data_IF_461925272409
#
_entry.id   IF_461925272409
#
_cell.length_a   1.000
_cell.length_b   1.000
_cell.length_c   1.000
_cell.angle_alpha   90.00
_cell.angle_beta   90.00
_cell.angle_gamma   90.00
#
_symmetry.space_group_name_H-M   'P 1'
#
loop_
_entity.id
_entity.type
_entity.pdbx_description
1 polymer ?
#
# COMPACT_ATOMS: atom_id res chain seq x y z
N UNK A 1 -21.62 -8.45 -19.92
CA UNK A 1 -20.38 -9.21 -19.40
C UNK A 1 -19.35 -7.92 -19.02
N UNK A 2 -20.09 -8.04 -17.33
CA UNK A 2 -19.02 -7.32 -16.33
C UNK A 2 -17.69 -7.17 -16.52
N UNK A 3 -16.82 -6.22 -17.13
CA UNK A 3 -15.27 -6.14 -16.89
C UNK A 3 -15.00 -5.87 -15.46
N UNK A 4 -14.37 -6.37 -14.45
CA UNK A 4 -14.43 -5.68 -13.40
C UNK A 4 -12.77 -4.80 -13.68
N UNK A 5 -12.56 -3.95 -13.30
CA UNK A 5 -11.52 -2.56 -13.59
C UNK A 5 -11.06 -2.91 -13.12
N UNK A 6 -9.89 -2.74 -13.56
CA UNK A 6 -8.33 -2.78 -12.84
C UNK A 6 -8.45 -1.28 -11.74
N UNK A 7 -8.23 -1.04 -10.99
CA UNK A 7 -8.07 0.31 -9.95
C UNK A 7 -6.58 -0.09 -9.88
N UNK A 8 -5.50 0.75 -9.88
CA UNK A 8 -4.54 0.72 -9.41
C UNK A 8 -4.34 1.89 -8.58
N UNK A 9 -4.46 2.22 -6.76
CA UNK A 9 -4.57 2.82 -6.17
C UNK A 9 -3.36 3.61 -5.31
N UNK A 10 -2.67 4.10 -6.13
CA UNK A 10 -1.31 5.03 -5.59
C UNK A 10 -2.04 6.00 -4.59
N UNK A 11 -1.26 5.91 -3.44
CA UNK A 11 -1.34 6.83 -2.58
C UNK A 11 0.13 7.62 -2.47
N UNK A 12 0.06 8.91 -3.30
CA UNK A 12 1.42 9.76 -3.17
C UNK A 12 1.59 10.59 -1.63
N UNK A 13 3.11 10.25 -1.70
CA UNK A 13 3.51 11.13 -1.00
C UNK A 13 4.24 12.55 -1.26
N UNK A 14 3.83 13.93 -0.52
CA UNK A 14 4.36 15.22 -0.88
C UNK A 14 4.70 15.77 0.10
N UNK A 15 6.29 15.98 0.59
CA UNK A 15 6.63 16.27 1.74
C UNK A 15 7.07 17.89 1.22
N UNK A 16 7.14 19.00 1.15
CA UNK A 16 6.97 20.64 1.07
C UNK A 16 7.68 21.17 1.94
N UNK A 17 8.21 22.09 2.35
CA UNK A 17 8.33 23.37 3.25
C UNK A 17 7.76 24.52 2.89
N UNK A 18 7.26 25.22 3.82
CA UNK A 18 6.05 26.60 3.53
C UNK A 18 7.29 27.16 2.46
N UNK A 19 6.69 27.90 1.38
CA UNK A 19 7.14 29.23 0.66
C UNK A 19 6.28 29.90 -0.14
N UNK A 20 5.13 31.08 -0.04
CA UNK A 20 4.27 31.71 -0.92
C UNK A 20 3.76 31.12 -1.98
N UNK A 21 2.89 31.84 -1.87
CA UNK A 21 1.63 31.80 -3.19
C UNK A 21 1.94 31.90 -4.33
N UNK A 22 2.02 30.89 -5.43
CA UNK A 22 1.91 31.28 -7.03
C UNK A 22 0.52 31.15 -7.49
N UNK A 23 0.54 31.85 -8.41
CA UNK A 23 -0.88 32.02 -9.32
C UNK A 23 -1.21 30.55 -9.73
N UNK A 24 -1.96 30.09 -10.42
CA UNK A 24 -3.06 29.13 -11.21
C UNK A 24 -1.81 28.66 -12.22
N UNK A 25 -0.89 28.35 -12.16
CA UNK A 25 -0.49 27.66 -13.24
C UNK A 25 -1.69 26.55 -14.02
N UNK A 26 -2.37 27.43 -15.34
CA UNK A 26 -3.41 25.98 -15.99
C UNK A 26 -1.99 25.83 -16.64
N UNK A 27 -1.41 23.96 -16.40
CA UNK A 27 -1.08 22.91 -17.13
C UNK A 27 -2.00 22.05 -17.11
N UNK A 28 -2.96 22.27 -18.14
CA UNK A 28 -3.43 21.23 -19.20
C UNK A 28 -2.74 20.74 -19.87
N UNK A 29 -2.95 19.02 -19.48
CA UNK A 29 -2.23 18.25 -20.33
C UNK A 29 -2.59 18.20 -21.83
N UNK A 30 -1.89 18.46 -22.93
CA UNK A 30 -1.83 18.77 -24.27
C UNK A 30 -2.70 17.20 -25.04
N UNK A 31 -2.50 16.14 -24.43
CA UNK A 31 -3.28 14.77 -24.37
C UNK A 31 -4.22 14.53 -23.78
N UNK A 32 -4.80 15.33 -22.53
CA UNK A 32 -6.16 15.44 -22.00
C UNK A 32 -7.79 15.75 -22.80
N UNK A 33 -8.20 14.39 -23.44
CA UNK A 33 -9.21 14.87 -24.17
C UNK A 33 -10.86 14.54 -23.18
N UNK A 34 -11.31 15.93 -23.31
CA UNK A 34 -12.41 16.08 -22.38
C UNK A 34 -13.26 15.41 -22.95
N UNK A 35 -13.57 14.65 -23.79
CA UNK A 35 -14.59 13.84 -24.38
C UNK A 35 -14.13 12.62 -25.31
N UNK A 36 -14.06 11.74 -24.47
CA UNK A 36 -14.46 10.01 -25.20
C UNK A 36 -13.37 9.28 -24.70
N UNK A 37 -13.66 8.20 -23.63
CA UNK A 37 -13.81 6.49 -23.49
C UNK A 37 -11.51 6.37 -23.82
N UNK A 38 -11.11 6.83 -23.19
CA UNK A 38 -9.82 6.54 -23.06
C UNK A 38 -9.87 4.85 -21.99
N UNK A 39 -9.62 3.61 -22.55
CA UNK A 39 -9.33 2.49 -21.66
C UNK A 39 -7.64 3.53 -21.30
N UNK A 40 -7.86 2.95 -19.59
CA UNK A 40 -6.93 2.92 -18.89
C UNK A 40 -6.09 2.25 -18.89
N UNK A 41 -4.65 2.53 -19.54
CA UNK A 41 -4.04 0.93 -19.43
C UNK A 41 -3.30 1.16 -18.37
N UNK A 42 -2.73 -0.40 -17.83
CA UNK A 42 -2.27 -0.74 -16.73
C UNK A 42 -1.13 0.12 -17.00
N UNK A 43 -0.52 0.75 -15.19
CA UNK A 43 0.15 1.52 -14.90
C UNK A 43 0.35 3.10 -14.94
N UNK A 44 -1.20 3.60 -15.72
CA UNK A 44 -1.87 4.51 -15.80
C UNK A 44 -2.25 5.00 -14.36
N UNK A 45 -1.91 6.73 -13.90
CA UNK A 45 -1.98 7.02 -12.87
C UNK A 45 -3.30 8.03 -13.11
N UNK A 46 -4.39 6.97 -12.15
CA UNK A 46 -5.96 7.88 -12.40
C UNK A 46 -6.53 9.02 -12.23
N UNK A 47 -5.43 8.93 -10.34
CA UNK A 47 -5.77 9.91 -9.57
C UNK A 47 -4.49 10.74 -8.38
N UNK A 48 -4.26 11.46 -7.87
CA UNK A 48 -3.39 11.28 -7.08
C UNK A 48 -3.48 12.88 -6.32
N UNK A 49 -3.32 12.61 -4.92
CA UNK A 49 -3.40 13.61 -3.98
C UNK A 49 -2.14 13.93 -2.76
N UNK A 50 -1.95 14.97 -2.18
CA UNK A 50 -0.92 15.16 -1.02
C UNK A 50 -1.62 14.51 0.33
N UNK A 51 -1.60 13.25 0.45
CA UNK A 51 -1.76 12.66 1.84
C UNK A 51 -1.37 12.78 3.08
N UNK A 52 -0.32 13.75 2.70
CA UNK A 52 0.18 14.32 4.30
C UNK A 52 -1.03 15.35 4.71
N UNK A 53 -1.33 16.47 3.77
CA UNK A 53 -2.23 17.31 3.92
C UNK A 53 -3.61 16.71 4.35
N UNK A 54 -3.97 15.66 3.38
CA UNK A 54 -5.33 14.69 3.43
C UNK A 54 -5.31 14.35 5.25
N UNK A 55 -4.16 13.69 5.45
CA UNK A 55 -4.36 12.88 6.80
C UNK A 55 -4.36 13.74 8.02
N UNK A 56 -3.33 14.89 8.15
CA UNK A 56 -2.50 15.65 8.77
C UNK A 56 -1.35 15.23 9.39
N UNK A 57 -0.50 14.41 8.43
CA UNK A 57 0.57 13.24 9.11
C UNK A 57 1.76 14.18 8.19
N UNK A 58 3.05 13.62 8.69
CA UNK A 58 4.37 13.46 8.35
C UNK A 58 4.80 12.09 8.31
N UNK A 59 4.71 10.93 7.84
CA UNK A 59 4.57 9.98 8.15
C UNK A 59 4.05 8.83 7.73
N UNK A 60 3.14 8.68 7.08
CA UNK A 60 2.25 7.94 5.71
C UNK A 60 3.09 6.84 5.73
N UNK A 61 2.74 5.48 5.97
CA UNK A 61 3.67 4.09 5.84
C UNK A 61 3.06 3.10 4.69
N UNK A 62 2.20 2.67 5.50
CA UNK A 62 1.67 1.26 4.76
C UNK A 62 0.11 2.04 3.81
N UNK A 63 -0.55 1.29 2.86
CA UNK A 63 -1.87 1.66 2.73
C UNK A 63 -1.96 0.12 1.93
N UNK A 64 -3.92 0.30 2.40
CA UNK A 64 -4.59 -1.20 2.20
C UNK A 64 -5.67 -0.33 1.56
N UNK A 65 -6.65 -1.09 0.46
CA UNK A 65 -8.00 -1.07 0.15
C UNK A 65 -8.70 -1.99 1.10
N UNK A 66 -9.75 -1.72 1.79
CA UNK A 66 -10.95 -2.54 2.31
C UNK A 66 -11.93 -2.35 2.92
N UNK A 67 -12.82 -2.54 3.00
CA UNK A 67 -14.04 -2.49 3.14
C UNK A 67 -14.69 -1.42 2.23
N UNK A 68 -14.49 -0.82 1.19
CA UNK A 68 -15.04 0.30 0.45
C UNK A 68 -14.15 1.79 0.75
N UNK A 69 -13.02 1.69 1.69
CA UNK A 69 -12.15 2.65 1.89
C UNK A 69 -10.84 1.99 1.99
N UNK A 70 -10.03 3.16 2.03
CA UNK A 70 -8.79 3.13 1.87
C UNK A 70 -8.06 3.54 3.29
N UNK A 71 -7.48 2.35 3.80
CA UNK A 71 -6.76 2.34 5.33
C UNK A 71 -5.16 2.87 4.69
N UNK A 72 -4.79 3.46 5.59
CA UNK A 72 -3.63 3.93 5.91
C UNK A 72 -2.70 3.94 6.97
N UNK A 73 -1.27 3.06 7.48
CA UNK A 73 -0.76 3.31 8.27
C UNK A 73 0.10 4.78 8.40
N UNK A 74 0.26 5.28 9.73
CA UNK A 74 0.88 6.13 9.86
C UNK A 74 1.62 6.40 11.44
N UNK A 75 3.05 7.08 10.71
CA UNK A 75 3.77 6.93 12.63
C UNK A 75 4.09 8.30 13.53
N UNK A 76 2.23 8.64 13.19
CA UNK A 76 1.56 9.99 13.98
C UNK A 76 2.44 10.75 14.92
N UNK A 77 3.43 11.26 14.02
CA UNK A 77 4.21 12.45 14.88
C UNK A 77 3.68 13.85 15.09
N UNK A 78 2.83 13.95 14.63
CA UNK A 78 2.04 15.30 14.74
C UNK A 78 0.25 14.93 15.78
N UNK A 79 -0.08 13.61 15.69
CA UNK A 79 -1.26 13.18 16.02
C UNK A 79 -1.18 13.17 17.80
N UNK A 80 -2.54 13.59 18.31
CA UNK A 80 -2.42 12.93 19.89
C UNK A 80 -2.61 11.79 20.00
N UNK A 81 -3.36 11.03 18.72
CA UNK A 81 -3.30 9.48 19.10
C UNK A 81 -1.92 8.95 18.96
N UNK A 82 -0.62 9.12 18.57
CA UNK A 82 0.91 8.96 18.23
C UNK A 82 0.45 7.85 17.06
N UNK A 83 0.85 6.61 16.75
CA UNK A 83 1.16 5.95 15.88
C UNK A 83 -0.61 5.74 15.53
N UNK A 84 -1.13 6.03 14.28
CA UNK A 84 -2.83 5.98 14.08
C UNK A 84 -2.93 5.17 12.85
N UNK A 85 -3.90 4.68 12.61
CA UNK A 85 -4.75 4.14 11.20
C UNK A 85 -5.45 4.86 10.47
N UNK A 86 -5.78 5.44 9.88
CA UNK A 86 -6.57 6.64 9.20
C UNK A 86 -7.28 5.87 7.78
N UNK A 87 -8.44 5.61 7.88
CA UNK A 87 -9.63 5.50 7.02
C UNK A 87 -10.33 6.63 6.36
N UNK A 88 -10.10 6.44 4.89
CA UNK A 88 -10.52 7.82 4.01
C UNK A 88 -11.20 6.75 2.93
N UNK A 89 -12.51 7.43 2.65
CA UNK A 89 -13.41 7.96 1.77
C UNK A 89 -12.76 7.92 0.17
N UNK A 90 -12.60 7.26 -0.68
CA UNK A 90 -12.63 7.03 -2.16
C UNK A 90 -13.16 7.31 -2.96
N UNK A 91 -15.15 7.25 -2.50
CA UNK A 91 -15.64 7.29 -3.50
C UNK A 91 -16.01 8.23 -4.47
N UNK A 92 -15.49 9.35 -4.15
CA UNK A 92 -15.15 10.48 -5.21
C UNK A 92 -13.26 10.36 -5.06
N UNK A 93 -12.58 10.08 -6.00
CA UNK A 93 -11.19 9.98 -6.04
C UNK A 93 -10.38 11.37 -6.67
N UNK A 94 -12.00 12.67 -6.74
CA UNK A 94 -10.68 13.72 -6.88
C UNK A 94 -11.23 13.97 -5.84
N UNK A 95 -12.26 14.15 -4.25
CA UNK A 95 -12.16 14.64 -3.04
C UNK A 95 -12.25 13.61 -2.16
N UNK A 96 -11.28 12.89 -1.61
CA UNK A 96 -11.29 12.04 -0.57
C UNK A 96 -11.86 12.60 0.66
N UNK A 97 -11.94 11.65 1.41
CA UNK A 97 -12.38 12.32 2.53
C UNK A 97 -12.26 11.27 3.75
N UNK A 98 -10.84 12.25 4.28
CA UNK A 98 -11.06 11.48 6.15
C UNK A 98 -12.03 11.27 7.12
N UNK A 99 -12.28 10.01 6.99
CA UNK A 99 -13.68 9.32 7.28
C UNK A 99 -13.68 8.95 9.22
N UNK A 100 -12.34 8.76 9.50
CA UNK A 100 -12.21 8.21 10.85
C UNK A 100 -10.50 7.76 11.36
N UNK A 101 -10.12 7.83 12.24
CA UNK A 101 -8.67 7.34 12.88
C UNK A 101 -8.96 7.21 13.87
N UNK A 102 -7.98 5.77 14.01
CA UNK A 102 -7.53 5.05 15.32
C UNK A 102 -6.12 5.25 15.90
N UNK A 103 -5.84 4.85 17.20
CA UNK A 103 -4.70 4.43 17.49
C UNK A 103 -4.57 3.12 17.37
N UNK A 104 -2.91 2.88 17.05
CA UNK A 104 -2.15 1.79 16.29
C UNK A 104 -2.31 0.96 18.11
N UNK A 105 -2.10 1.50 19.01
CA UNK A 105 -1.78 0.77 20.20
C UNK A 105 -0.43 0.06 20.12
N UNK A 106 0.40 0.70 19.99
CA UNK A 106 2.05 -0.36 19.51
C UNK A 106 2.90 0.83 20.10
N UNK A 107 3.53 0.23 20.98
CA UNK A 107 5.04 0.72 20.95
C UNK A 107 6.31 1.26 20.38
N UNK A 108 6.02 0.67 18.60
CA UNK A 108 6.93 0.88 17.67
C UNK A 108 7.17 2.08 17.19
N UNK A 109 7.75 2.61 17.99
CA UNK A 109 8.65 4.18 17.00
C UNK A 109 8.52 4.69 15.85
N UNK A 110 8.37 3.98 15.11
CA UNK A 110 7.60 4.21 13.55
C UNK A 110 6.19 3.74 13.74
N UNK A 111 5.66 3.09 14.63
CA UNK A 111 3.87 2.14 13.94
C UNK A 111 4.41 1.01 13.46
N UNK A 112 2.80 1.27 12.78
CA UNK A 112 3.02 -0.31 11.76
C UNK A 112 2.54 0.21 10.09
N UNK A 113 3.61 -0.93 9.90
CA UNK A 113 4.37 -0.75 8.24
C UNK A 113 2.58 -1.11 7.06
N UNK A 114 3.32 -1.51 6.36
CA UNK A 114 2.24 -2.18 5.22
C UNK A 114 1.03 -3.17 5.72
N UNK A 115 0.10 -3.06 4.95
CA UNK A 115 -1.38 -4.14 5.31
C UNK A 115 -1.23 -4.72 4.07
N UNK A 116 -2.24 -6.15 4.38
CA UNK A 116 -2.48 -6.50 3.57
C UNK A 116 -4.41 -7.04 3.99
N UNK A 117 -4.79 -7.17 3.27
CA UNK A 117 -6.62 -7.74 3.42
C UNK A 117 -7.27 -8.96 3.30
N UNK A 118 -7.32 -10.05 4.05
CA UNK A 118 -7.81 -11.26 3.44
C UNK A 118 -9.35 -11.69 3.32
N UNK A 119 -10.07 -10.32 3.11
CA UNK A 119 -11.86 -10.58 2.60
C UNK A 119 -12.72 -10.13 3.79
N UNK A 120 -11.94 -10.39 5.03
CA UNK A 120 -12.62 -10.00 6.07
C UNK A 120 -12.08 -8.79 7.30
N UNK A 121 -10.58 -9.19 7.25
CA UNK A 121 -9.85 -8.31 8.17
C UNK A 121 -8.25 -7.70 7.75
N UNK A 122 -7.77 -6.65 8.62
CA UNK A 122 -6.97 -6.46 7.61
C UNK A 122 -5.56 -6.73 8.73
N UNK A 123 -4.63 -6.85 7.94
CA UNK A 123 -3.21 -7.23 8.72
C UNK A 123 -2.29 -6.39 8.52
N UNK A 124 -1.44 -5.78 9.65
CA UNK A 124 -0.45 -4.83 9.53
C UNK A 124 0.50 -5.68 10.00
N UNK A 125 1.77 -5.02 9.68
CA UNK A 125 3.16 -5.12 10.60
C UNK A 125 3.19 -4.62 11.53
N UNK A 126 3.48 -5.14 12.57
CA UNK A 126 4.47 -4.38 13.76
C UNK A 126 5.42 -5.25 14.35
N UNK A 127 6.45 -4.25 13.83
CA UNK A 127 7.70 -5.10 14.10
C UNK A 127 7.82 -6.30 13.51
N UNK A 128 8.44 -7.01 14.59
CA UNK A 128 8.61 -8.82 14.29
C UNK A 128 7.25 -9.49 14.44
N UNK A 129 5.49 -8.60 14.12
CA UNK A 129 4.42 -9.44 14.10
C UNK A 129 3.60 -9.35 12.83
N UNK A 130 3.03 -9.50 12.97
CA UNK A 130 1.76 -9.32 12.00
C UNK A 130 0.50 -9.01 12.61
N UNK A 131 0.08 -8.18 13.19
CA UNK A 131 -1.42 -7.92 13.67
C UNK A 131 -2.62 -7.91 12.83
N UNK A 132 -3.66 -8.32 13.22
CA UNK A 132 -4.60 -8.33 13.16
C UNK A 132 -6.10 -7.51 13.36
N UNK A 133 -6.63 -6.72 12.27
CA UNK A 133 -7.71 -5.53 12.74
C UNK A 133 -8.38 -5.68 11.83
N UNK A 134 -9.45 -5.14 12.67
CA UNK A 134 -11.31 -5.96 12.39
C UNK A 134 -11.61 -4.30 12.04
N UNK A 135 -12.03 -4.15 10.17
CA UNK A 135 -12.09 -2.62 9.81
C UNK A 135 -13.48 -2.23 9.85
N UNK A 136 -14.52 -3.41 10.46
CA UNK A 136 -16.46 -3.16 10.79
C UNK A 136 -15.94 -2.27 12.90
N UNK A 137 -15.43 -2.24 13.28
CA UNK A 137 -15.12 -2.67 14.83
C UNK A 137 -14.18 -1.78 15.36
N UNK A 138 -12.98 -1.25 14.35
CA UNK A 138 -12.01 -0.49 14.15
C UNK A 138 -11.39 -0.91 15.77
N UNK A 139 -10.86 -2.08 15.56
CA UNK A 139 -10.21 -3.14 16.83
C UNK A 139 -9.09 -4.04 16.59
N UNK A 140 -7.95 -4.33 17.33
CA UNK A 140 -7.23 -5.02 17.02
C UNK A 140 -7.83 -6.61 17.45
N UNK A 141 -7.92 -7.47 16.88
CA UNK A 141 -8.52 -8.79 17.09
C UNK A 141 -7.67 -9.64 17.83
N UNK A 142 -6.40 -9.78 17.00
CA UNK A 142 -5.55 -10.87 17.14
C UNK A 142 -3.73 -10.45 16.55
N UNK A 143 -2.84 -11.29 16.70
CA UNK A 143 -1.39 -11.14 15.97
C UNK A 143 -1.14 -12.55 15.99
N UNK A 144 -0.25 -12.90 14.59
CA UNK A 144 0.95 -13.46 14.66
C UNK A 144 2.30 -13.43 14.48
N UNK A 145 3.51 -14.03 14.82
CA UNK A 145 4.65 -13.61 14.28
C UNK A 145 4.67 -13.52 12.55
N UNK A 146 5.66 -12.53 12.52
CA UNK A 146 6.09 -12.35 11.15
C UNK A 146 7.43 -13.04 11.05
N UNK A 147 7.88 -12.87 9.77
CA UNK A 147 9.27 -13.57 9.65
C UNK A 147 10.63 -12.44 9.33
N UNK A 148 9.85 -11.30 9.33
CA UNK A 148 10.66 -10.01 9.23
C UNK A 148 10.53 -9.11 10.33
N UNK A 149 11.62 -8.12 10.71
CA UNK A 149 11.35 -6.95 11.34
C UNK A 149 11.83 -5.80 11.28
N UNK A 150 10.97 -4.99 10.90
CA UNK A 150 9.31 -5.21 10.38
C UNK A 150 9.43 -6.20 8.81
N UNK A 151 7.94 -6.75 9.06
CA UNK A 151 7.31 -7.15 8.13
C UNK A 151 6.46 -6.33 6.93
N UNK A 152 7.93 -5.30 6.15
CA UNK A 152 7.49 -4.63 5.02
C UNK A 152 6.77 -5.36 3.72
N UNK A 153 6.60 -4.77 3.10
CA UNK A 153 6.11 -5.26 1.47
C UNK A 153 4.91 -6.35 2.33
N UNK A 154 3.60 -6.29 2.58
CA UNK A 154 2.93 -7.05 3.40
C UNK A 154 2.25 -6.90 2.09
N UNK A 155 2.00 -8.68 1.49
CA UNK A 155 0.51 -8.65 0.79
C UNK A 155 -0.25 -10.60 1.34
N UNK A 156 -1.38 -10.30 0.30
CA UNK A 156 -1.87 -11.66 1.09
C UNK A 156 -2.22 -11.98 -0.54
N UNK A 157 -2.17 -13.83 -0.14
CA UNK A 157 -2.44 -14.86 -1.25
C UNK A 157 -3.44 -15.30 -0.59
N UNK A 158 -4.79 -15.04 -1.69
CA UNK A 158 -6.59 -15.46 -1.45
C UNK A 158 -6.71 -17.26 -1.57
N UNK A 159 -5.80 -17.68 -2.31
CA UNK A 159 -5.60 -18.97 -2.50
C UNK A 159 -5.11 -20.26 -1.82
N UNK A 160 -3.70 -19.80 -1.09
CA UNK A 160 -3.29 -20.62 -0.43
C UNK A 160 -3.42 -19.74 1.22
N UNK A 161 -4.41 -18.44 1.45
CA UNK A 161 -4.32 -18.24 2.79
C UNK A 161 -2.78 -18.19 3.46
N UNK A 162 -1.82 -17.54 2.65
CA UNK A 162 -0.10 -17.01 2.74
C UNK A 162 -0.51 -15.66 2.93
N UNK A 163 0.38 -15.09 3.21
CA UNK A 163 1.64 -13.90 3.72
C UNK A 163 2.69 -13.51 2.51
N UNK A 164 2.82 -12.44 2.37
CA UNK A 164 4.39 -12.23 1.48
C UNK A 164 5.18 -11.04 2.57
N UNK A 165 6.28 -11.53 2.53
CA UNK A 165 7.04 -10.45 2.66
C UNK A 165 7.99 -9.97 2.58
N UNK A 166 9.13 -8.62 2.46
CA UNK A 166 10.41 -8.38 2.77
C UNK A 166 10.26 -7.44 3.45
N UNK A 167 11.73 -6.97 3.26
CA UNK A 167 12.14 -5.47 3.56
C UNK A 167 13.30 -4.85 2.61
N UNK A 168 13.63 -3.74 2.94
CA UNK A 168 15.11 -3.23 1.98
C UNK A 168 15.98 -4.32 2.01
N UNK A 169 16.70 -4.99 2.58
CA UNK A 169 17.37 -5.75 2.25
C UNK A 169 17.52 -7.61 2.22
N UNK A 170 16.56 -7.37 2.71
CA UNK A 170 15.98 -8.97 2.96
C UNK A 170 15.65 -9.44 2.21
N UNK A 171 15.86 -10.75 2.19
CA UNK A 171 14.99 -12.11 1.47
C UNK A 171 13.52 -11.73 0.71
N UNK A 172 12.62 -12.02 0.15
CA UNK A 172 11.34 -12.08 0.24
C UNK A 172 10.94 -13.15 0.78
N UNK A 173 9.87 -13.45 1.38
CA UNK A 173 9.13 -14.81 2.30
C UNK A 173 7.56 -14.80 2.24
N UNK A 174 7.41 -16.38 1.53
CA UNK A 174 6.00 -16.50 1.92
C UNK A 174 5.82 -17.50 3.24
N UNK A 175 5.18 -16.84 4.32
CA UNK A 175 4.53 -17.12 5.52
C UNK A 175 3.00 -17.49 6.02
N UNK A 176 2.63 -18.69 6.21
CA UNK A 176 1.25 -18.46 7.15
C UNK A 176 1.22 -18.06 8.41
N UNK A 177 -0.41 -18.07 8.86
CA UNK A 177 -0.65 -17.24 10.06
C UNK A 177 0.08 -17.85 11.25
N UNK A 178 0.53 -18.97 11.30
CA UNK A 178 1.43 -19.37 12.65
C UNK A 178 2.84 -18.30 12.32
N UNK A 179 3.35 -18.43 11.68
CA UNK A 179 4.58 -17.90 11.11
C UNK A 179 5.45 -18.65 10.40
N UNK A 180 4.93 -19.76 9.74
CA UNK A 180 5.66 -20.59 9.60
C UNK A 180 5.93 -20.11 7.95
N UNK A 181 7.75 -20.34 8.04
CA UNK A 181 8.13 -20.11 5.78
C UNK A 181 7.81 -20.88 4.95
N UNK A 182 7.02 -20.84 4.66
CA UNK A 182 6.61 -21.55 3.04
C UNK A 182 7.75 -21.49 2.17
N UNK A 183 7.89 -20.37 1.91
CA UNK A 183 9.55 -20.58 1.19
C UNK A 183 10.14 -19.34 0.75
N UNK A 184 11.14 -18.96 0.78
CA UNK A 184 12.25 -17.78 0.88
C UNK A 184 13.16 -17.63 -0.63
N UNK A 185 13.17 -16.67 -1.25
CA UNK A 185 13.86 -15.86 -2.39
C UNK A 185 14.63 -14.76 -2.44
N UNK A 186 15.72 -14.96 -3.02
CA UNK A 186 16.69 -13.30 -2.84
C UNK A 186 15.67 -12.54 -3.28
N UNK A 187 15.52 -11.47 -2.95
CA UNK A 187 14.10 -10.52 -3.31
C UNK A 187 15.51 -9.48 -4.57
N UNK A 188 14.28 -9.40 -5.64
CA UNK A 188 14.37 -8.85 -6.66
C UNK A 188 14.52 -7.62 -6.89
N UNK A 189 14.31 -6.75 -5.79
CA UNK A 189 14.37 -5.80 -5.28
C UNK A 189 14.51 -5.03 -3.59
N UNK A 190 14.81 -4.02 -3.90
CA UNK A 190 14.09 -3.54 -2.16
C UNK A 190 13.10 -3.22 -2.21
N UNK A 191 12.48 -3.90 -0.88
CA UNK A 191 10.60 -4.12 -1.01
C UNK A 191 10.52 -3.00 0.24
N UNK A 192 9.46 -2.24 0.01
CA UNK A 192 8.84 -1.29 1.56
C UNK A 192 7.27 -1.72 1.39
N UNK A 193 6.23 -1.48 0.38
CA UNK A 193 5.32 -2.21 -0.27
C UNK A 193 5.26 -3.48 -1.18
N UNK A 194 3.94 -4.28 -0.90
CA UNK A 194 3.77 -4.95 -1.96
C UNK A 194 2.30 -5.57 -1.73
N UNK A 195 2.03 -5.67 -2.98
CA UNK A 195 0.09 -5.89 -3.31
C UNK A 195 -0.01 -7.09 -4.24
N UNK A 196 -1.35 -8.39 -4.00
CA UNK A 196 -1.11 -9.59 -4.66
C UNK A 196 -1.83 -9.01 -5.39
N UNK A 197 -1.62 -9.75 -6.85
CA UNK A 197 -3.02 -9.51 -7.98
C UNK A 197 -4.09 -10.90 -8.21
N UNK A 198 -4.82 -10.80 -7.98
CA UNK A 198 -5.58 -12.20 -8.66
C UNK A 198 -6.40 -12.19 -9.71
N UNK A 199 -6.10 -10.87 -10.29
CA UNK A 199 -7.02 -10.38 -11.62
C UNK A 199 -6.55 -10.38 -12.73
N UNK A 200 -4.66 -9.91 -12.79
CA UNK A 200 -4.21 -10.07 -14.44
C UNK A 200 -4.47 -12.15 -14.85
N UNK A 201 -4.87 -11.69 -16.24
CA UNK A 201 -5.33 -12.95 -16.72
C UNK A 201 -4.32 -14.28 -17.19
N UNK A 202 -2.74 -13.35 -16.58
CA UNK A 202 -2.06 -14.43 -17.05
C UNK A 202 -1.20 -14.52 -15.90
N UNK A 203 -1.67 -13.98 -14.55
CA UNK A 203 -1.32 -13.76 -13.22
C UNK A 203 -1.73 -15.76 -12.40
N UNK A 204 -1.40 -15.49 -11.09
CA UNK A 204 -0.89 -14.51 -10.20
C UNK A 204 0.30 -13.89 -10.11
N UNK A 205 0.08 -12.40 -9.82
CA UNK A 205 1.39 -11.87 -9.65
C UNK A 205 1.73 -11.20 -8.01
N UNK A 206 2.78 -11.26 -7.74
CA UNK A 206 3.06 -10.11 -6.65
C UNK A 206 3.82 -8.65 -7.07
N UNK A 207 3.42 -7.67 -7.25
CA UNK A 207 3.89 -5.81 -7.00
C UNK A 207 4.83 -5.79 -6.56
N UNK A 208 5.56 -4.85 -6.49
CA UNK A 208 6.73 -4.49 -5.19
C UNK A 208 7.00 -3.01 -5.81
N UNK A 209 7.45 -2.03 -4.72
CA UNK A 209 8.05 -1.03 -4.44
C UNK A 209 8.85 -1.19 -3.52
N UNK A 210 10.42 -0.17 -4.16
CA UNK A 210 11.72 0.25 -3.44
C UNK A 210 11.95 0.94 -2.13
N UNK A 211 11.03 1.68 -2.14
CA UNK A 211 10.72 2.80 -0.91
C UNK A 211 11.74 3.92 -1.24
N UNK A 212 12.50 3.75 -2.18
CA UNK A 212 13.95 4.95 -2.55
C UNK A 212 13.48 5.32 -4.06
N UNK A 213 12.22 4.55 -5.06
CA UNK A 213 12.52 4.36 -6.62
C UNK A 213 10.89 4.63 -6.86
N UNK A 214 10.62 5.44 -8.04
CA UNK A 214 9.49 5.80 -8.52
C UNK A 214 8.87 4.70 -9.35
N UNK A 215 9.31 3.09 -8.92
CA UNK A 215 9.43 2.44 -10.01
C UNK A 215 8.49 1.19 -9.00
N UNK A 216 7.31 0.76 -9.28
CA UNK A 216 6.63 -0.71 -9.20
C UNK A 216 7.16 -1.54 -10.43
N UNK A 217 7.42 -3.06 -9.48
CA UNK A 217 7.85 -4.63 -10.12
C UNK A 217 6.70 -5.34 -9.97
N UNK A 218 6.26 -6.37 -10.91
CA UNK A 218 6.02 -7.36 -11.12
C UNK A 218 6.81 -8.71 -10.23
N UNK A 219 6.38 -9.62 -9.82
CA UNK A 219 7.37 -10.58 -9.12
C UNK A 219 6.77 -11.83 -9.27
N UNK A 220 7.46 -12.76 -10.22
CA UNK A 220 6.96 -14.50 -10.54
C UNK A 220 6.98 -14.96 -8.62
N UNK A 221 5.75 -15.08 -8.53
CA UNK A 221 5.56 -15.71 -6.83
C UNK A 221 6.33 -16.98 -6.64
N UNK A 222 6.41 -17.49 -7.89
CA UNK A 222 6.96 -19.44 -8.09
C UNK A 222 8.40 -19.21 -8.19
N UNK A 223 8.99 -17.99 -8.55
CA UNK A 223 10.46 -17.79 -8.40
C UNK A 223 11.12 -17.05 -7.99
N UNK A 224 10.39 -15.98 -7.22
CA UNK A 224 10.74 -14.95 -6.54
C UNK A 224 11.36 -14.03 -7.68
N UNK A 225 11.67 -13.61 -8.52
CA UNK A 225 12.41 -13.33 -9.72
C UNK A 225 11.26 -12.03 -10.15
N UNK A 226 12.01 -10.57 -10.90
CA UNK A 226 10.94 -10.13 -11.33
C UNK A 226 11.07 -10.29 -13.14
N UNK A 227 9.50 -10.44 -13.19
CA UNK A 227 8.97 -10.76 -14.85
C UNK A 227 9.76 -9.86 -15.86
N UNK A 228 10.42 -8.52 -15.40
CA UNK A 228 10.30 -7.29 -16.28
C UNK A 228 9.42 -6.71 -16.91
N UNK A 229 8.38 -6.96 -16.51
CA UNK A 229 6.92 -5.98 -16.39
C UNK A 229 7.41 -5.01 -14.64
N UNK A 230 7.36 -3.70 -15.31
CA UNK A 230 7.53 -2.49 -14.44
C UNK A 230 6.49 -1.18 -14.88
N UNK A 231 5.95 -0.69 -14.08
CA UNK A 231 5.06 0.64 -13.67
C UNK A 231 6.06 2.00 -13.24
N UNK A 232 6.03 3.12 -14.15
CA UNK A 232 6.60 3.99 -12.80
C UNK A 232 5.36 4.74 -12.68
N UNK A 233 5.89 5.18 -11.16
CA UNK A 233 4.50 6.28 -10.37
C UNK A 233 5.25 7.29 -10.69
N UNK A 234 4.67 8.48 -10.79
CA UNK A 234 4.78 9.83 -10.21
C UNK A 234 5.37 10.00 -8.97
N UNK A 235 6.36 10.53 -8.29
CA UNK A 235 5.96 11.01 -6.88
C UNK A 235 7.07 10.07 -6.11
N UNK A 236 7.41 10.16 -4.88
CA UNK A 236 8.30 9.59 -4.07
C UNK A 236 7.73 8.44 -3.49
N UNK A 237 8.39 7.32 -3.80
CA UNK A 237 7.06 5.98 -3.64
C UNK A 237 7.53 5.53 -2.08
N UNK A 238 8.25 6.00 -1.28
CA UNK A 238 8.42 5.84 0.28
C UNK A 238 7.19 5.62 0.94
N UNK A 239 6.68 4.29 0.52
CA UNK A 239 5.15 3.84 0.88
C UNK A 239 4.62 2.42 0.94
N UNK A 240 3.82 2.12 1.51
CA UNK A 240 2.61 1.04 1.47
C UNK A 240 2.56 0.75 -0.26
N UNK A 241 2.09 -0.52 -1.03
CA UNK A 241 1.60 -0.79 -1.87
C UNK A 241 0.08 -1.58 -1.51
N UNK A 242 -0.84 -1.39 -2.76
CA UNK A 242 -2.10 -2.20 -2.92
C UNK A 242 -2.44 -2.00 -4.28
N UNK A 243 -3.14 -3.41 -4.37
CA UNK A 243 -3.00 -4.02 -6.13
C UNK A 243 -4.75 -4.28 -6.10
#
# INVERSE_FOLDING_TARGET
>A
MLKKFFTLLFAVLWCTVLLAQEVPMNDVDPNGDPTGGIIDAPGDVLYGWDLDALTGENGNLGVEYAYGYLWVTSRGLVSPLGNKVTKIDVTDPMNPVVVDSMSQGTTSAWGWRDMAYDGTYLYASDSDSVVQFDPATMTVTGSFPGVNNPNRALAWDPVTDHFWTASFTSDMWEFDRTGAIINQFPSATSMYGAGWDSWSTDGPWLWANGGTGTNVIQVDPLTGLATGTSYWVSGSSDGGLDI
#
